data_IF_778880100553
#
_entry.id   IF_778880100553
#
_cell.length_a   1.000
_cell.length_b   1.000
_cell.length_c   1.000
_cell.angle_alpha   90.00
_cell.angle_beta   90.00
_cell.angle_gamma   90.00
#
_symmetry.space_group_name_H-M   'P 1'
#
loop_
_entity.id
_entity.type
_entity.pdbx_description
1 polymer ?
#
# COMPACT_ATOMS: atom_id res chain seq x y z
N UNK A 1 19.73 2.52 9.06
CA UNK A 1 19.87 1.70 7.84
C UNK A 1 20.49 2.61 6.89
N UNK A 2 21.38 2.36 6.90
CA UNK A 2 21.65 2.77 5.19
C UNK A 2 22.34 2.19 4.67
N UNK A 3 20.87 1.97 3.77
CA UNK A 3 20.88 0.82 2.60
C UNK A 3 21.87 0.97 1.26
N UNK A 4 23.08 0.92 0.93
CA UNK A 4 24.10 1.56 -0.08
C UNK A 4 23.63 0.76 -1.29
N UNK A 5 22.42 -0.15 -1.20
CA UNK A 5 22.22 -0.45 -2.60
C UNK A 5 22.15 0.06 -3.79
N UNK A 6 21.58 1.57 -4.03
CA UNK A 6 22.08 2.20 -4.85
C UNK A 6 23.48 1.84 -5.59
N UNK A 7 24.71 1.94 -4.74
CA UNK A 7 25.59 1.50 -5.51
C UNK A 7 26.42 0.56 -6.46
N UNK A 8 24.97 -0.46 -6.20
CA UNK A 8 25.04 -1.47 -7.26
C UNK A 8 25.10 -1.36 -8.69
N UNK A 9 24.57 -0.21 -8.78
CA UNK A 9 24.10 0.61 -10.10
C UNK A 9 24.68 0.37 -11.16
N UNK A 10 25.33 -0.44 -12.10
CA UNK A 10 25.84 0.03 -13.22
C UNK A 10 25.66 0.72 -14.62
N UNK A 11 24.95 1.59 -14.13
CA UNK A 11 23.78 2.42 -15.65
C UNK A 11 23.25 1.70 -16.26
N UNK A 12 23.19 0.60 -16.93
CA UNK A 12 22.46 0.12 -18.15
C UNK A 12 21.14 0.08 -18.65
N UNK A 13 20.49 0.83 -17.53
CA UNK A 13 19.24 1.95 -18.18
C UNK A 13 18.11 0.91 -18.65
N UNK A 14 17.98 -0.55 -18.02
CA UNK A 14 17.09 -1.18 -18.24
C UNK A 14 15.81 -1.26 -17.32
N UNK A 15 16.00 -0.73 -16.17
CA UNK A 15 14.82 -0.17 -15.52
C UNK A 15 14.17 0.88 -16.03
N UNK A 16 14.72 1.94 -16.84
CA UNK A 16 14.01 3.03 -17.62
C UNK A 16 12.96 2.20 -19.00
N UNK A 17 13.06 1.52 -19.32
CA UNK A 17 12.57 0.90 -20.87
C UNK A 17 11.75 -0.30 -20.31
N UNK A 18 11.68 -0.37 -18.77
CA UNK A 18 10.53 -1.64 -18.23
C UNK A 18 9.62 -0.71 -17.64
N UNK A 19 9.78 0.90 -17.27
CA UNK A 19 8.96 1.73 -16.72
C UNK A 19 8.05 1.95 -17.67
N UNK A 20 6.82 1.28 -16.91
CA UNK A 20 5.62 2.53 -18.04
C UNK A 20 5.34 3.80 -17.98
N UNK A 21 5.61 4.35 -16.83
CA UNK A 21 5.40 5.74 -16.89
C UNK A 21 6.18 7.04 -17.20
N UNK A 22 7.85 6.46 -17.88
CA UNK A 22 8.45 7.44 -18.57
C UNK A 22 8.68 7.40 -19.74
N UNK A 23 7.69 5.86 -20.50
CA UNK A 23 7.44 5.95 -21.66
C UNK A 23 6.16 6.87 -22.23
N UNK A 24 5.05 7.04 -21.30
CA UNK A 24 4.23 8.28 -21.27
C UNK A 24 3.95 9.64 -21.03
N UNK A 25 4.74 9.54 -19.94
CA UNK A 25 5.17 11.17 -19.49
C UNK A 25 6.42 11.57 -19.37
N UNK A 26 6.36 12.27 -20.58
CA UNK A 26 7.87 13.31 -20.46
C UNK A 26 8.37 14.07 -19.14
N UNK A 27 7.57 14.38 -18.50
CA UNK A 27 8.20 15.34 -17.56
C UNK A 27 8.76 14.24 -15.94
N UNK A 28 8.34 12.82 -16.54
CA UNK A 28 8.98 11.89 -15.31
C UNK A 28 10.59 11.10 -16.31
N UNK A 29 11.65 11.66 -15.44
CA UNK A 29 12.54 11.28 -16.19
C UNK A 29 12.97 9.75 -16.13
N UNK A 30 12.53 9.14 -15.16
CA UNK A 30 12.57 7.37 -15.08
C UNK A 30 13.52 7.42 -14.15
N UNK A 31 13.13 5.70 -13.65
CA UNK A 31 13.62 5.35 -12.52
C UNK A 31 15.14 5.35 -12.34
N UNK A 32 15.55 5.67 -13.17
CA UNK A 32 17.00 5.61 -13.38
C UNK A 32 17.68 6.43 -12.54
N UNK A 33 17.31 8.05 -13.17
CA UNK A 33 17.66 9.29 -12.48
C UNK A 33 17.00 9.59 -11.17
N UNK A 34 15.72 9.28 -11.58
CA UNK A 34 14.91 9.41 -10.18
C UNK A 34 15.11 8.24 -8.83
N UNK A 35 15.50 7.66 -9.07
CA UNK A 35 16.37 6.56 -8.21
C UNK A 35 17.65 6.54 -7.69
N UNK A 36 18.67 5.44 -8.48
CA UNK A 36 20.16 5.66 -7.56
C UNK A 36 20.22 6.51 -8.48
N UNK A 37 20.77 7.43 -9.09
CA UNK A 37 21.34 8.35 -9.66
C UNK A 37 21.19 9.85 -9.05
N UNK A 38 19.53 9.76 -8.95
CA UNK A 38 19.38 10.99 -8.29
C UNK A 38 19.62 10.93 -6.33
N UNK A 39 20.03 9.90 -6.34
CA UNK A 39 19.98 9.29 -4.58
C UNK A 39 21.52 9.63 -4.15
N UNK A 40 22.24 9.19 -5.20
CA UNK A 40 23.64 9.96 -5.49
C UNK A 40 23.50 11.79 -5.41
N UNK A 41 22.98 12.06 -5.53
CA UNK A 41 22.74 13.87 -5.81
C UNK A 41 22.21 13.96 -4.13
N UNK A 42 21.06 13.73 -3.96
CA UNK A 42 20.21 14.17 -2.57
C UNK A 42 21.40 13.34 -0.93
N UNK A 43 21.98 12.45 -1.43
CA UNK A 43 23.00 12.52 -0.51
C UNK A 43 24.16 13.24 0.02
N UNK A 44 24.20 14.54 -1.04
CA UNK A 44 25.20 15.36 -0.89
C UNK A 44 24.31 16.41 -0.52
N UNK A 45 23.43 17.16 -1.47
CA UNK A 45 22.10 18.18 -0.87
C UNK A 45 21.07 17.92 -0.47
N UNK A 46 20.05 17.47 0.09
CA UNK A 46 18.94 17.09 0.17
C UNK A 46 17.97 18.02 -0.53
N UNK A 47 18.57 19.20 -0.98
CA UNK A 47 17.51 20.48 -1.87
C UNK A 47 17.28 19.95 -2.91
N UNK A 48 18.66 18.90 -3.45
CA UNK A 48 18.41 18.04 -4.68
C UNK A 48 17.38 17.46 -5.23
N UNK A 49 15.86 16.98 -4.27
CA UNK A 49 15.15 16.72 -4.53
C UNK A 49 13.77 16.96 -5.44
N UNK A 50 13.70 16.00 -6.60
CA UNK A 50 12.95 16.58 -7.92
C UNK A 50 11.40 16.13 -7.73
N UNK A 51 10.69 17.28 -7.68
CA UNK A 51 9.29 16.82 -7.59
C UNK A 51 9.06 15.57 -8.26
N UNK A 52 9.28 15.36 -9.51
CA UNK A 52 9.15 14.34 -10.50
C UNK A 52 9.04 13.18 -9.94
N UNK A 53 9.40 12.86 -9.25
CA UNK A 53 9.41 11.36 -8.09
C UNK A 53 7.88 11.27 -8.15
N UNK A 54 6.70 12.43 -7.79
CA UNK A 54 5.67 11.97 -7.61
C UNK A 54 4.89 10.98 -8.75
N UNK A 55 5.38 11.34 -10.04
CA UNK A 55 4.83 10.69 -11.50
C UNK A 55 5.02 8.77 -10.93
N UNK A 56 5.96 8.34 -9.87
CA UNK A 56 6.71 6.91 -9.63
C UNK A 56 5.44 6.26 -8.98
N UNK A 57 4.58 6.20 -9.71
CA UNK A 57 3.63 4.65 -9.32
C UNK A 57 3.72 3.23 -8.09
N UNK A 58 5.13 3.35 -7.53
CA UNK A 58 5.55 2.23 -7.38
C UNK A 58 5.18 1.27 -7.26
N UNK A 59 5.02 0.57 -8.91
CA UNK A 59 4.34 -0.93 -9.24
C UNK A 59 5.84 -1.81 -9.55
N UNK A 60 7.13 -1.40 -8.69
CA UNK A 60 8.39 -2.42 -8.63
C UNK A 60 8.91 -2.95 -9.77
N UNK A 61 8.53 -2.88 -10.81
CA UNK A 61 9.33 -3.36 -12.35
C UNK A 61 10.22 -3.28 -12.60
N UNK A 62 10.79 -1.89 -12.23
CA UNK A 62 11.83 -1.55 -12.09
C UNK A 62 13.13 -2.42 -11.47
N UNK A 63 12.80 -2.89 -10.18
CA UNK A 63 13.84 -3.52 -9.50
C UNK A 63 13.65 -5.27 -9.86
N UNK A 64 12.59 -5.52 -10.40
CA UNK A 64 12.48 -6.67 -10.76
C UNK A 64 13.57 -6.91 -12.33
N UNK A 65 13.30 -5.97 -13.13
CA UNK A 65 13.92 -6.35 -14.27
C UNK A 65 15.95 -5.34 -13.73
N UNK A 66 16.14 -5.23 -12.54
CA UNK A 66 17.52 -4.88 -11.97
C UNK A 66 18.44 -6.26 -12.22
N UNK A 67 19.58 -6.46 -13.21
CA UNK A 67 20.22 -7.52 -13.46
C UNK A 67 21.29 -7.14 -12.06
N UNK A 68 21.49 -6.01 -11.07
CA UNK A 68 22.21 -5.46 -10.21
C UNK A 68 21.60 -5.82 -8.55
N UNK A 69 20.14 -6.00 -8.85
CA UNK A 69 19.03 -6.15 -7.80
C UNK A 69 19.32 -4.73 -6.81
N UNK A 70 19.42 -3.75 -7.33
CA UNK A 70 19.22 -2.64 -7.26
C UNK A 70 17.52 -1.97 -6.38
N UNK A 71 17.24 -1.96 -5.66
CA UNK A 71 16.03 -1.42 -5.11
C UNK A 71 15.55 0.00 -5.23
N UNK A 72 15.54 0.29 -6.82
CA UNK A 72 14.93 1.23 -7.13
C UNK A 72 13.39 1.74 -6.44
N UNK A 73 12.64 1.21 -6.81
CA UNK A 73 11.46 2.01 -5.95
C UNK A 73 11.82 2.11 -4.99
N UNK A 74 12.08 1.05 -3.70
CA UNK A 74 12.06 2.01 -2.45
C UNK A 74 13.16 3.08 -2.53
N UNK A 75 14.11 3.20 -2.99
CA UNK A 75 15.16 3.97 -3.16
C UNK A 75 13.96 5.70 -3.20
N UNK A 76 13.26 5.09 -4.33
CA UNK A 76 12.32 6.27 -4.75
C UNK A 76 11.50 6.86 -3.34
N UNK A 77 10.85 5.99 -3.34
CA UNK A 77 9.31 6.01 -1.99
C UNK A 77 9.99 6.38 -0.73
N UNK A 78 11.41 6.05 -0.31
CA UNK A 78 12.33 6.72 0.68
C UNK A 78 12.27 7.94 0.38
N UNK A 79 13.00 8.92 -0.82
CA UNK A 79 13.46 9.87 -0.63
C UNK A 79 12.00 10.54 -1.23
N UNK A 80 10.64 10.23 -1.41
CA UNK A 80 9.39 10.87 -1.13
C UNK A 80 8.84 11.14 0.10
N UNK A 81 8.90 9.85 1.03
CA UNK A 81 8.86 9.96 2.28
C UNK A 81 9.59 10.89 2.85
N UNK A 82 11.18 11.13 2.96
CA UNK A 82 11.91 12.23 3.64
C UNK A 82 11.93 13.60 3.03
N UNK A 83 11.54 14.04 1.97
CA UNK A 83 11.65 15.53 1.30
C UNK A 83 10.69 15.89 0.86
N UNK A 84 9.38 15.19 0.41
CA UNK A 84 7.76 15.49 -0.26
C UNK A 84 7.42 16.64 0.85
N UNK A 85 7.70 17.55 0.73
CA UNK A 85 6.66 18.83 1.87
C UNK A 85 5.46 18.79 1.16
N UNK A 86 4.55 18.42 0.43
CA UNK A 86 3.77 18.31 -0.16
C UNK A 86 2.43 18.44 0.85
N UNK A 87 1.57 19.11 1.02
CA UNK A 87 0.40 18.71 2.14
C UNK A 87 -0.81 17.81 1.46
N UNK A 88 -0.88 16.77 2.03
CA UNK A 88 -2.25 15.57 1.73
C UNK A 88 -3.42 16.93 1.37
N UNK A 89 -3.77 16.47 -0.16
CA UNK A 89 -5.54 17.41 -0.21
C UNK A 89 -6.47 16.60 0.70
N UNK A 90 -7.17 17.13 1.05
CA UNK A 90 -8.60 16.60 1.59
C UNK A 90 -8.90 15.63 1.28
N UNK A 91 -9.44 15.08 -0.25
CA UNK A 91 -9.27 13.62 -0.49
C UNK A 91 -8.23 12.59 -0.53
N UNK A 92 -6.98 12.89 -0.50
CA UNK A 92 -5.63 12.24 -0.46
C UNK A 92 -5.56 11.57 1.15
N UNK A 93 -5.88 12.63 2.38
CA UNK A 93 -5.84 12.71 3.44
C UNK A 93 -7.34 11.25 4.00
N UNK A 94 -8.24 11.48 3.59
CA UNK A 94 -9.67 10.80 3.86
C UNK A 94 -9.39 9.08 3.26
N UNK A 95 -8.99 9.47 1.95
CA UNK A 95 -8.28 7.99 1.04
C UNK A 95 -7.27 7.52 1.97
N UNK A 96 -6.46 7.79 2.78
CA UNK A 96 -5.54 7.54 3.06
C UNK A 96 -4.97 6.94 4.15
N UNK A 97 -6.61 7.09 4.88
CA UNK A 97 -6.62 6.79 6.58
C UNK A 97 -7.72 5.93 6.48
N UNK A 98 -7.71 4.48 6.06
CA UNK A 98 -8.66 3.58 6.11
C UNK A 98 -9.40 3.04 7.06
N UNK A 99 -8.53 3.25 8.10
CA UNK A 99 -8.74 2.39 9.51
C UNK A 99 -9.65 4.01 10.30
N UNK A 100 -9.61 5.24 10.02
CA UNK A 100 -10.36 6.44 10.52
C UNK A 100 -11.49 6.08 9.58
N UNK A 101 -11.62 5.79 8.14
CA UNK A 101 -13.34 6.08 7.30
C UNK A 101 -13.85 4.17 7.50
N UNK A 102 -12.99 3.39 8.29
CA UNK A 102 -13.53 2.29 8.38
C UNK A 102 -14.43 1.82 9.70
N UNK A 103 -14.02 2.82 10.53
CA UNK A 103 -14.41 2.60 11.90
C UNK A 103 -15.49 3.65 11.99
N UNK A 104 -15.70 4.68 11.26
CA UNK A 104 -16.56 5.61 10.78
C UNK A 104 -18.03 4.96 10.05
N UNK A 105 -17.11 4.59 9.07
CA UNK A 105 -18.49 4.41 7.38
C UNK A 105 -19.03 2.47 8.43
N UNK A 106 -18.48 1.53 8.82
CA UNK A 106 -18.97 0.89 9.31
C UNK A 106 -20.14 0.38 10.44
N UNK A 107 -20.25 1.86 10.89
CA UNK A 107 -22.00 1.33 11.67
C UNK A 107 -23.13 2.00 10.84
N UNK A 108 -22.67 2.41 10.05
CA UNK A 108 -23.50 2.89 9.17
C UNK A 108 -23.56 2.51 7.73
N UNK A 109 -22.83 1.02 7.33
CA UNK A 109 -22.62 0.51 6.65
C UNK A 109 -23.90 0.37 5.63
N UNK A 110 -25.19 -0.03 5.87
CA UNK A 110 -26.76 -0.11 4.98
C UNK A 110 -27.07 1.13 4.01
N UNK A 111 -26.32 2.11 4.87
CA UNK A 111 -26.95 3.40 4.34
C UNK A 111 -25.63 3.63 3.92
N UNK A 112 -24.80 3.72 3.42
CA UNK A 112 -24.01 4.67 3.20
C UNK A 112 -23.51 3.51 2.14
N UNK A 113 -23.75 2.17 1.99
CA UNK A 113 -23.95 1.46 0.66
C UNK A 113 -25.09 1.46 -0.27
N UNK A 114 -25.90 1.72 0.06
CA UNK A 114 -27.35 2.28 -0.45
C UNK A 114 -26.97 3.36 -1.08
N UNK A 115 -26.33 4.86 -0.32
CA UNK A 115 -26.02 6.56 -0.83
C UNK A 115 -25.09 6.39 -1.99
N UNK A 116 -24.14 5.43 -1.77
CA UNK A 116 -22.92 5.61 -2.65
C UNK A 116 -23.67 4.51 -4.36
N UNK A 117 -24.54 4.25 -3.81
CA UNK A 117 -25.17 3.12 -4.81
C UNK A 117 -26.00 4.26 -5.68
N UNK A 118 -26.36 5.63 -5.55
CA UNK A 118 -27.02 6.37 -6.18
C UNK A 118 -25.82 7.25 -7.34
N UNK A 119 -26.40 7.23 -8.28
CA UNK A 119 -25.67 8.50 -9.43
C UNK A 119 -25.32 9.62 -9.14
N UNK A 120 -26.43 10.34 -7.98
CA UNK A 120 -26.32 12.04 -7.83
C UNK A 120 -25.41 12.05 -6.96
N UNK A 121 -25.33 11.15 -5.66
CA UNK A 121 -24.12 11.35 -4.58
C UNK A 121 -22.51 11.23 -5.32
N UNK A 122 -22.54 10.30 -6.00
CA UNK A 122 -21.28 9.85 -7.11
C UNK A 122 -21.09 11.41 -8.31
N UNK A 123 -21.82 12.33 -8.66
CA UNK A 123 -21.64 13.51 -9.18
C UNK A 123 -21.08 14.39 -7.76
N UNK A 124 -21.63 14.54 -6.91
CA UNK A 124 -21.71 15.34 -5.59
C UNK A 124 -20.28 14.99 -5.39
N UNK A 125 -20.01 13.31 -5.06
CA UNK A 125 -18.34 13.24 -4.68
C UNK A 125 -17.61 13.61 -5.44
N UNK A 126 -17.99 13.26 -7.00
CA UNK A 126 -16.70 13.73 -7.97
C UNK A 126 -16.19 15.63 -7.89
N UNK A 127 -17.76 16.45 -7.99
CA UNK A 127 -17.76 17.64 -7.89
C UNK A 127 -16.85 18.36 -6.78
N UNK A 128 -17.33 17.43 -5.11
CA UNK A 128 -16.50 18.26 -4.05
C UNK A 128 -15.21 17.49 -3.88
N UNK A 129 -15.18 16.09 -4.12
CA UNK A 129 -13.55 15.78 -3.78
C UNK A 129 -13.04 15.01 -5.26
N UNK A 130 -13.54 15.53 -6.20
CA UNK A 130 -12.17 15.26 -7.80
C UNK A 130 -12.08 13.59 -7.64
N UNK A 131 -13.15 12.45 -7.42
CA UNK A 131 -13.46 10.91 -7.21
C UNK A 131 -14.20 10.89 -8.88
N UNK A 132 -13.83 10.31 -9.47
CA UNK A 132 -14.74 10.11 -11.42
C UNK A 132 -15.75 9.41 -10.67
N UNK A 133 -16.92 9.79 -11.27
CA UNK A 133 -17.93 9.54 -10.91
C UNK A 133 -18.48 7.83 -11.27
N UNK A 134 -17.81 7.53 -12.25
CA UNK A 134 -17.96 6.19 -13.35
C UNK A 134 -17.09 5.18 -12.14
N UNK A 135 -16.57 5.89 -11.29
CA UNK A 135 -15.58 4.61 -10.58
C UNK A 135 -17.12 4.23 -9.16
N UNK A 136 -16.99 2.49 -9.40
CA UNK A 136 -17.54 2.10 -8.36
C UNK A 136 -16.79 2.15 -6.68
N UNK A 137 -17.67 2.65 -5.77
CA UNK A 137 -17.41 2.79 -4.51
C UNK A 137 -17.11 0.99 -4.11
N UNK A 138 -15.78 1.16 -2.84
CA UNK A 138 -16.09 -0.19 -2.68
C UNK A 138 -17.55 -0.33 -1.78
N UNK A 139 -18.15 -1.44 -1.19
CA UNK A 139 -18.96 -1.55 -0.42
C UNK A 139 -18.60 -1.43 0.86
N UNK A 140 -19.11 -1.48 2.29
CA UNK A 140 -18.69 -1.17 3.64
C UNK A 140 -19.46 -2.48 4.09
N UNK A 141 -18.85 -3.63 4.71
CA UNK A 141 -19.78 -4.20 5.52
C UNK A 141 -19.83 -3.95 6.82
N UNK A 142 -20.78 -4.85 7.39
CA UNK A 142 -21.22 -4.80 9.11
C UNK A 142 -19.41 -5.29 9.77
N UNK A 143 -19.21 -4.55 10.62
CA UNK A 143 -18.24 -5.10 11.11
C UNK A 143 -16.22 -4.93 11.11
N UNK A 144 -15.46 -4.67 11.50
CA UNK A 144 -14.12 -4.41 10.90
C UNK A 144 -13.67 -5.79 10.50
N UNK A 145 -12.53 -6.08 10.10
CA UNK A 145 -11.73 -7.28 9.54
C UNK A 145 -10.70 -7.46 11.10
N UNK A 146 -10.52 -6.06 11.80
CA UNK A 146 -9.75 -6.75 12.87
C UNK A 146 -10.57 -7.64 13.86
N UNK A 147 -12.17 -6.99 14.47
CA UNK A 147 -13.13 -7.68 15.07
C UNK A 147 -13.48 -8.78 14.66
N UNK A 148 -13.42 -9.22 13.49
CA UNK A 148 -14.06 -10.64 13.20
C UNK A 148 -12.07 -11.60 13.40
N UNK A 149 -11.30 -10.83 12.24
CA UNK A 149 -10.16 -11.80 12.98
C UNK A 149 -9.96 -12.57 14.62
N UNK A 150 -10.06 -11.44 15.37
CA UNK A 150 -9.67 -11.85 16.97
C UNK A 150 -10.99 -12.76 17.33
N UNK A 151 -12.26 -12.92 16.41
CA UNK A 151 -13.37 -13.99 16.76
C UNK A 151 -12.55 -15.52 16.14
N UNK A 152 -12.43 -15.88 14.72
CA UNK A 152 -11.86 -16.89 14.19
C UNK A 152 -10.25 -16.98 15.24
N UNK A 153 -9.52 -16.42 15.44
CA UNK A 153 -8.43 -16.47 16.24
C UNK A 153 -8.83 -17.19 17.59
N UNK A 154 -9.66 -16.80 18.52
CA UNK A 154 -10.35 -17.33 19.45
C UNK A 154 -11.04 -18.26 19.10
N UNK A 155 -11.82 -18.79 18.33
CA UNK A 155 -12.42 -20.09 18.14
C UNK A 155 -11.46 -21.10 17.74
N UNK A 156 -10.26 -20.69 16.97
CA UNK A 156 -9.19 -21.54 16.65
C UNK A 156 -8.58 -22.12 18.14
N UNK A 157 -7.85 -21.22 18.70
CA UNK A 157 -7.00 -21.57 20.39
C UNK A 157 -7.93 -22.40 21.22
N UNK A 158 -9.32 -22.44 20.93
CA UNK A 158 -10.39 -23.10 21.57
C UNK A 158 -10.52 -24.84 21.03
N UNK A 159 -10.38 -24.87 19.43
CA UNK A 159 -10.41 -25.73 19.00
C UNK A 159 -8.92 -26.83 19.15
N UNK A 160 -7.89 -25.88 19.34
CA UNK A 160 -6.81 -26.48 19.96
C UNK A 160 -6.60 -27.09 20.87
N UNK A 161 -7.22 -26.20 22.02
CA UNK A 161 -7.16 -26.83 23.33
C UNK A 161 -8.25 -28.32 23.38
N UNK A 162 -9.27 -27.92 22.97
CA UNK A 162 -10.07 -29.12 22.61
C UNK A 162 -9.78 -30.56 22.20
N UNK A 163 -8.92 -29.86 21.03
CA UNK A 163 -8.14 -31.35 20.42
C UNK A 163 -7.15 -32.23 21.12
N UNK A 164 -6.66 -31.14 22.04
CA UNK A 164 -5.32 -31.74 22.96
C UNK A 164 -6.23 -32.42 24.12
N UNK A 165 -7.28 -32.21 24.60
CA UNK A 165 -8.03 -32.72 25.84
C UNK A 165 -8.78 -33.87 25.42
N UNK A 166 -8.81 -34.09 24.49
CA UNK A 166 -9.49 -35.25 23.58
C UNK A 166 -8.17 -36.47 23.60
N UNK A 167 -7.33 -35.71 23.06
CA UNK A 167 -5.74 -36.51 22.66
C UNK A 167 -5.36 -37.21 23.69
N UNK A 168 -5.39 -36.35 25.00
CA UNK A 168 -4.78 -36.71 26.30
C UNK A 168 -5.46 -37.26 27.23
N UNK A 169 -7.13 -37.51 26.85
CA UNK A 169 -8.19 -37.94 27.05
C UNK A 169 -7.95 -39.72 27.00
N UNK A 170 -7.72 -39.65 25.59
CA UNK A 170 -7.82 -40.84 24.86
C UNK A 170 -6.41 -41.75 25.12
N UNK A 171 -5.35 -40.58 25.40
CA UNK A 171 -4.25 -41.45 25.97
C UNK A 171 -4.11 -41.98 27.42
N UNK A 172 -4.87 -41.14 28.46
CA UNK A 172 -5.30 -41.98 29.77
C UNK A 172 -6.13 -42.93 29.57
N UNK A 173 -6.98 -43.34 28.94
CA UNK A 173 -7.83 -44.50 28.81
C UNK A 173 -7.36 -45.91 28.44
N UNK A 174 -6.30 -45.46 27.71
CA UNK A 174 -5.51 -46.86 27.13
C UNK A 174 -4.51 -47.12 28.14
N UNK A 175 -4.11 -46.29 28.94
CA UNK A 175 -3.35 -46.90 30.16
C UNK A 175 -3.77 -47.51 31.12
N UNK A 176 -4.89 -47.20 31.63
CA UNK A 176 -5.70 -47.89 33.04
C UNK A 176 -6.21 -49.39 32.67
N UNK A 177 -6.19 -50.16 31.51
CA UNK A 177 -6.64 -51.54 30.54
C UNK A 177 -5.27 -52.32 30.97
#
# INVERSE_FOLDING_TARGET
>A
MNDTSFENCIKCTVCTTACPVSRVNPGYPGPKQAGPDGERLRLKDGALYDEALKYCINCKRCEVACPSDVKIGDIIQRARAKYDTTRPSLRNFVLSHTDLMGSVSTPFAPIVNTATSLKPVRQLLDAALKIDHRRTLPKYSFGTFRRWYHSVAASRHNIKTRWLSFTAASLTTTIRS
#
